data_IF_181231512222
#
_entry.id   IF_181231512222
#
_cell.length_a   1.000
_cell.length_b   1.000
_cell.length_c   1.000
_cell.angle_alpha   90.00
_cell.angle_beta   90.00
_cell.angle_gamma   90.00
#
_symmetry.space_group_name_H-M   'P 1'
#
loop_
_entity.id
_entity.type
_entity.pdbx_description
1 polymer ?
#
# COMPACT_ATOMS: atom_id res chain seq x y z
N UNK A 1 -53.42 -69.90 15.25
CA UNK A 1 -53.41 -68.88 15.60
C UNK A 1 -51.96 -68.34 14.59
N UNK A 2 -51.97 -67.34 13.15
CA UNK A 2 -51.03 -67.15 12.99
C UNK A 2 -50.30 -65.96 13.20
N UNK A 3 -48.76 -65.60 12.80
CA UNK A 3 -48.11 -64.53 13.28
C UNK A 3 -47.67 -64.11 11.83
N UNK A 4 -48.16 -62.96 12.01
CA UNK A 4 -48.02 -62.02 10.78
C UNK A 4 -46.22 -61.35 10.65
N UNK A 5 -45.18 -61.71 9.70
CA UNK A 5 -44.13 -61.09 9.84
C UNK A 5 -44.66 -59.83 9.14
N UNK A 6 -44.27 -58.39 9.52
CA UNK A 6 -43.89 -57.09 8.64
C UNK A 6 -42.62 -57.20 8.31
N UNK A 7 -42.64 -57.33 6.90
CA UNK A 7 -41.41 -56.57 6.36
C UNK A 7 -41.15 -55.36 6.69
N UNK A 8 -39.83 -54.76 6.88
CA UNK A 8 -39.75 -53.52 7.21
C UNK A 8 -39.26 -53.35 5.54
N UNK A 9 -39.28 -52.59 4.20
CA UNK A 9 -38.50 -52.06 3.15
C UNK A 9 -37.69 -50.96 3.99
N UNK A 10 -36.33 -50.92 3.94
CA UNK A 10 -35.15 -49.90 3.90
C UNK A 10 -34.91 -49.41 2.33
N UNK A 11 -35.60 -47.74 2.66
CA UNK A 11 -35.43 -47.04 1.55
C UNK A 11 -33.93 -46.59 1.22
N UNK A 12 -33.33 -47.08 1.02
CA UNK A 12 -31.58 -46.07 0.95
C UNK A 12 -31.33 -44.89 -0.23
N UNK A 13 -31.67 -43.62 0.27
CA UNK A 13 -31.46 -42.54 0.06
C UNK A 13 -30.50 -42.06 -0.37
N UNK A 14 -29.81 -42.36 -1.72
CA UNK A 14 -28.52 -41.78 -2.47
C UNK A 14 -29.18 -39.95 -2.13
N UNK A 15 -27.80 -39.84 -1.66
CA UNK A 15 -27.45 -38.78 -1.21
C UNK A 15 -26.47 -38.19 -2.68
N UNK A 16 -26.72 -37.41 -3.30
CA UNK A 16 -26.22 -37.18 -4.68
C UNK A 16 -25.08 -36.07 -4.37
N UNK A 17 -23.77 -36.18 -4.18
CA UNK A 17 -22.79 -35.12 -4.05
C UNK A 17 -23.01 -33.52 -5.13
N UNK A 18 -23.62 -32.75 -4.85
CA UNK A 18 -23.02 -31.75 -6.08
C UNK A 18 -21.82 -31.56 -5.85
N UNK A 19 -20.82 -31.02 -7.51
CA UNK A 19 -19.79 -30.82 -7.48
C UNK A 19 -19.78 -29.31 -7.18
N UNK A 20 -18.61 -28.84 -5.85
CA UNK A 20 -18.43 -27.93 -5.99
C UNK A 20 -18.45 -26.98 -6.91
N UNK A 21 -18.71 -25.67 -7.03
CA UNK A 21 -18.62 -25.04 -8.05
C UNK A 21 -16.86 -24.10 -8.32
N UNK A 22 -16.36 -24.68 -8.58
CA UNK A 22 -15.28 -24.04 -9.08
C UNK A 22 -15.59 -22.20 -9.35
N UNK A 23 -15.19 -21.72 -8.27
CA UNK A 23 -15.32 -19.60 -8.54
C UNK A 23 -14.81 -19.67 -10.28
N UNK A 24 -15.38 -19.41 -10.86
CA UNK A 24 -14.72 -18.66 -12.37
C UNK A 24 -13.90 -17.26 -11.73
N UNK A 25 -13.13 -17.27 -11.68
CA UNK A 25 -12.25 -16.46 -12.36
C UNK A 25 -12.48 -15.35 -12.74
N UNK A 26 -12.96 -13.99 -11.96
CA UNK A 26 -13.37 -13.15 -12.97
C UNK A 26 -12.03 -11.87 -12.94
N UNK A 27 -11.56 -12.28 -14.02
CA UNK A 27 -9.82 -11.87 -14.62
C UNK A 27 -10.86 -10.57 -15.23
N UNK A 28 -10.18 -8.92 -15.01
CA UNK A 28 -10.63 -7.76 -15.75
C UNK A 28 -9.99 -8.49 -17.36
N UNK A 29 -10.93 -8.19 -17.96
CA UNK A 29 -9.91 -8.76 -19.68
C UNK A 29 -8.88 -7.42 -19.70
N UNK A 30 -7.94 -8.35 -19.44
CA UNK A 30 -6.55 -8.22 -20.28
C UNK A 30 -7.14 -7.86 -21.36
N UNK A 31 -6.63 -6.28 -22.25
CA UNK A 31 -6.19 -6.32 -23.40
C UNK A 31 -5.43 -7.20 -23.68
N UNK A 32 -4.90 -7.99 -25.43
CA UNK A 32 -4.06 -8.26 -26.09
C UNK A 32 -3.09 -8.28 -25.68
N UNK A 33 -2.11 -8.52 -25.44
CA UNK A 33 -0.61 -8.46 -25.05
C UNK A 33 -0.01 -7.31 -25.42
N UNK A 34 -0.19 -6.45 -24.72
CA UNK A 34 0.32 -4.91 -24.88
C UNK A 34 2.02 -5.13 -24.99
N UNK A 35 2.67 -4.73 -25.96
CA UNK A 35 4.21 -4.17 -26.01
C UNK A 35 4.10 -2.76 -24.54
N UNK A 36 4.97 -3.28 -24.04
CA UNK A 36 5.04 -1.91 -22.70
C UNK A 36 5.58 -0.94 -23.94
N UNK A 37 4.91 0.02 -23.21
CA UNK A 37 5.79 1.20 -23.49
C UNK A 37 6.59 2.67 -22.53
N UNK A 38 6.99 1.44 -22.00
CA UNK A 38 8.81 2.16 -21.15
C UNK A 38 9.51 0.81 -20.63
N UNK A 39 10.49 1.16 -20.33
CA UNK A 39 11.30 0.25 -19.65
C UNK A 39 11.71 0.89 -17.78
N UNK A 40 12.60 -0.20 -17.68
CA UNK A 40 13.25 -0.03 -15.93
C UNK A 40 14.37 0.89 -16.02
N UNK A 41 14.91 1.48 -15.87
CA UNK A 41 16.49 2.24 -15.25
C UNK A 41 16.62 1.70 -13.78
N UNK A 42 17.47 1.36 -13.44
CA UNK A 42 17.97 1.16 -11.71
C UNK A 42 18.74 2.43 -11.41
N UNK A 43 18.01 2.84 -10.82
CA UNK A 43 18.43 3.80 -9.71
C UNK A 43 19.33 3.42 -8.26
N UNK A 44 19.13 2.64 -7.55
CA UNK A 44 19.37 2.35 -6.83
C UNK A 44 19.24 0.15 -6.12
N UNK A 45 19.96 -0.26 -5.99
CA UNK A 45 19.81 -1.71 -5.23
C UNK A 45 20.02 -1.92 -3.74
N UNK A 46 19.17 -2.26 -2.91
CA UNK A 46 19.09 -1.99 -1.55
C UNK A 46 19.45 -3.82 -1.12
N UNK A 47 20.08 -3.86 0.00
CA UNK A 47 20.64 -4.81 0.94
C UNK A 47 19.34 -5.27 1.58
N UNK A 48 18.82 -4.42 1.88
CA UNK A 48 17.13 -4.69 3.17
C UNK A 48 15.98 -4.06 2.03
N UNK A 49 15.21 -4.83 2.80
CA UNK A 49 13.71 -4.48 2.11
C UNK A 49 13.10 -3.39 2.01
N UNK A 50 13.21 -2.24 1.06
CA UNK A 50 12.62 -1.22 0.88
C UNK A 50 11.19 -1.46 0.54
N UNK A 51 10.43 -0.59 0.73
CA UNK A 51 9.01 -0.37 0.47
C UNK A 51 8.40 0.72 0.42
N UNK A 52 8.76 1.93 1.22
CA UNK A 52 8.41 3.31 0.46
C UNK A 52 9.37 3.84 -0.48
N UNK A 53 9.34 5.02 -1.11
CA UNK A 53 10.02 6.32 -2.02
C UNK A 53 9.26 7.41 -1.90
N UNK A 54 10.01 8.45 -1.81
CA UNK A 54 9.48 9.61 -2.10
C UNK A 54 10.26 10.88 -2.68
N UNK A 55 9.86 11.95 -3.47
CA UNK A 55 10.79 12.72 -4.69
C UNK A 55 10.30 13.97 -3.83
N UNK A 56 11.37 14.84 -3.20
CA UNK A 56 10.94 16.34 -3.63
C UNK A 56 10.65 16.96 -4.68
N UNK A 57 10.20 18.56 -4.26
CA UNK A 57 10.17 18.93 -5.72
C UNK A 57 11.42 19.80 -6.35
N UNK A 58 12.54 19.58 -5.55
CA UNK A 58 13.96 19.69 -5.86
C UNK A 58 14.69 18.37 -6.28
N UNK A 59 14.04 16.83 -6.07
CA UNK A 59 14.69 15.91 -6.99
C UNK A 59 15.18 15.40 -6.24
N UNK A 60 15.46 15.71 -4.62
CA UNK A 60 15.91 14.50 -3.15
C UNK A 60 15.07 13.19 -3.47
N UNK A 61 15.65 12.70 -3.02
CA UNK A 61 15.08 10.72 -3.54
C UNK A 61 15.48 10.78 -1.76
N UNK A 62 14.22 10.36 -1.43
CA UNK A 62 14.13 9.14 -0.19
C UNK A 62 13.25 7.82 -0.21
N UNK A 63 14.05 6.95 0.46
CA UNK A 63 13.38 6.04 0.53
C UNK A 63 13.49 5.25 1.93
N UNK A 64 12.74 3.83 2.45
CA UNK A 64 12.70 3.30 4.01
C UNK A 64 12.73 2.23 3.92
N UNK A 65 12.89 1.54 4.96
CA UNK A 65 13.34 -0.42 5.33
C UNK A 65 12.67 -0.08 6.56
N UNK A 66 11.26 -1.22 6.06
CA UNK A 66 10.52 -1.38 7.15
C UNK A 66 11.45 -2.71 8.61
N UNK A 67 11.31 -2.60 9.65
CA UNK A 67 11.50 -3.61 10.23
C UNK A 67 10.93 -5.18 10.93
N UNK A 68 10.82 -5.32 9.48
CA UNK A 68 9.78 -6.65 9.34
C UNK A 68 10.83 -7.76 10.02
N UNK A 69 11.57 -8.56 9.26
CA UNK A 69 12.50 -9.45 9.31
C UNK A 69 13.83 -9.22 9.81
N UNK A 70 14.30 -7.89 9.75
CA UNK A 70 15.50 -7.84 9.77
C UNK A 70 15.53 -6.51 10.76
N UNK A 71 16.57 -6.33 11.57
CA UNK A 71 16.38 -4.93 12.55
C UNK A 71 17.62 -3.99 11.77
N UNK A 72 16.89 -3.84 10.64
CA UNK A 72 17.83 -2.60 9.65
C UNK A 72 18.27 -1.57 9.79
N UNK A 73 19.85 -1.06 9.85
CA UNK A 73 20.09 -0.44 10.27
C UNK A 73 19.91 1.43 10.05
N UNK A 74 19.03 0.97 9.15
CA UNK A 74 18.34 2.84 8.68
C UNK A 74 16.73 2.30 8.20
N UNK A 75 16.18 2.82 8.81
CA UNK A 75 14.81 2.96 8.61
C UNK A 75 14.21 4.27 7.35
N UNK A 76 14.67 5.27 7.54
CA UNK A 76 14.64 6.30 6.32
C UNK A 76 15.95 6.97 5.84
N UNK A 77 16.36 7.21 4.85
CA UNK A 77 17.60 7.31 4.42
C UNK A 77 16.98 8.26 2.84
N UNK A 78 18.41 9.19 2.80
CA UNK A 78 18.44 9.81 1.61
C UNK A 78 19.43 9.36 0.48
N UNK A 79 19.03 8.92 -0.35
CA UNK A 79 19.91 8.81 -1.58
C UNK A 79 20.91 10.02 -1.55
N UNK A 80 22.02 9.93 -1.52
CA UNK A 80 23.24 11.34 -1.66
C UNK A 80 24.28 10.66 -2.51
N UNK A 81 24.46 11.44 -3.89
CA UNK A 81 25.65 10.24 -4.53
C UNK A 81 25.75 9.22 -4.56
N UNK A 82 24.95 8.09 -4.70
CA UNK A 82 24.98 6.97 -4.88
C UNK A 82 24.94 6.44 -3.36
N UNK A 83 24.43 6.67 -2.55
CA UNK A 83 24.77 6.12 -0.75
C UNK A 83 23.61 6.58 -0.41
N UNK A 84 23.49 5.69 0.60
CA UNK A 84 22.02 5.70 1.73
C UNK A 84 22.49 6.67 2.74
N UNK A 85 22.08 7.99 3.42
CA UNK A 85 22.62 8.58 4.25
C UNK A 85 21.24 8.55 5.41
N UNK A 86 21.32 8.34 6.51
CA UNK A 86 20.26 8.52 7.35
C UNK A 86 19.43 9.75 7.88
N UNK A 87 17.97 9.66 7.41
CA UNK A 87 17.62 10.79 7.55
C UNK A 87 16.23 10.63 8.37
N UNK A 88 15.99 11.86 9.32
CA UNK A 88 16.75 13.33 9.18
C UNK A 88 17.95 13.15 9.58
N UNK A 89 18.20 12.49 10.17
CA UNK A 89 19.59 12.06 11.10
C UNK A 89 19.61 10.76 11.68
N UNK A 90 20.94 10.21 12.16
CA UNK A 90 21.14 9.19 12.92
C UNK A 90 20.13 9.08 14.25
N UNK A 91 19.99 9.80 14.79
CA UNK A 91 19.44 9.80 16.26
C UNK A 91 17.76 9.62 16.00
N UNK A 92 17.29 9.82 14.63
CA UNK A 92 15.90 9.70 14.56
C UNK A 92 15.92 7.97 14.32
N UNK A 93 17.10 7.40 13.42
CA UNK A 93 17.08 6.37 12.91
C UNK A 93 17.83 5.14 13.66
N UNK A 94 17.72 5.76 15.27
CA UNK A 94 19.12 5.25 16.25
C UNK A 94 18.16 3.45 16.84
N UNK A 95 16.81 3.79 16.69
CA UNK A 95 16.01 2.70 17.15
C UNK A 95 16.33 1.35 16.90
N UNK A 96 16.48 0.30 17.43
CA UNK A 96 16.43 -1.33 17.07
C UNK A 96 15.55 -2.12 17.90
N UNK A 97 15.15 -2.82 17.16
CA UNK A 97 14.90 -4.62 17.79
C UNK A 97 15.44 -4.86 18.56
N UNK A 98 16.35 -5.00 19.20
CA UNK A 98 17.09 -5.58 19.85
C UNK A 98 17.52 -4.81 20.82
N UNK A 99 17.43 -3.36 20.67
CA UNK A 99 18.30 -2.37 21.37
C UNK A 99 17.05 -1.22 21.83
N UNK A 100 16.10 -1.16 21.97
CA UNK A 100 14.79 -0.49 21.82
C UNK A 100 15.39 0.93 22.49
N UNK A 101 15.05 2.26 21.91
CA UNK A 101 14.83 3.37 22.31
C UNK A 101 13.25 3.95 22.60
N UNK A 102 13.56 5.32 22.64
CA UNK A 102 12.27 6.06 22.79
C UNK A 102 11.21 5.67 21.92
N UNK A 103 10.03 5.07 21.63
CA UNK A 103 9.00 5.03 20.18
C UNK A 103 8.83 6.36 20.02
N UNK A 104 8.50 7.09 20.72
CA UNK A 104 7.78 8.56 20.29
C UNK A 104 8.78 9.27 19.73
N UNK A 105 10.13 9.27 20.02
CA UNK A 105 11.04 9.65 19.33
C UNK A 105 12.34 9.28 18.41
N UNK A 106 11.72 8.42 18.08
CA UNK A 106 12.47 7.56 17.09
C UNK A 106 11.82 6.58 16.00
N UNK A 107 11.90 6.47 14.53
CA UNK A 107 11.87 5.72 13.82
C UNK A 107 11.88 3.88 14.59
N UNK A 108 10.59 3.53 14.78
CA UNK A 108 10.77 1.96 15.05
C UNK A 108 10.44 0.88 13.87
N UNK A 109 9.38 1.24 13.01
CA UNK A 109 9.07 0.34 12.22
C UNK A 109 8.57 1.51 10.92
N UNK A 110 9.29 2.24 9.93
CA UNK A 110 8.59 3.20 9.15
C UNK A 110 8.03 2.44 8.01
N UNK A 111 7.17 2.39 7.06
CA UNK A 111 6.34 1.73 6.68
C UNK A 111 6.13 2.64 4.95
N UNK A 112 6.43 3.87 4.95
CA UNK A 112 5.74 5.21 3.68
C UNK A 112 6.11 6.64 4.33
N UNK A 113 6.58 6.89 3.46
CA UNK A 113 6.67 8.97 2.99
C UNK A 113 6.27 9.16 2.09
N UNK A 114 6.17 10.53 1.78
CA UNK A 114 5.57 11.34 0.62
C UNK A 114 6.34 12.77 0.89
N UNK A 115 6.24 13.46 -0.03
CA UNK A 115 6.75 14.77 -0.31
C UNK A 115 5.52 15.77 -0.72
N UNK A 116 5.45 16.44 0.20
CA UNK A 116 4.14 17.29 -0.31
C UNK A 116 4.07 18.25 -1.23
N UNK A 117 5.09 18.61 -1.48
CA UNK A 117 5.51 19.93 -2.39
C UNK A 117 5.01 21.50 -2.24
N UNK A 118 5.20 21.38 -0.77
CA UNK A 118 5.49 22.65 -0.04
C UNK A 118 7.20 22.73 0.94
N UNK A 119 7.59 21.36 0.40
CA UNK A 119 8.97 21.99 0.97
C UNK A 119 8.76 20.55 2.14
N UNK A 120 8.02 19.87 2.79
CA UNK A 120 8.24 18.55 3.63
C UNK A 120 8.17 17.26 3.21
N UNK A 121 9.13 16.71 3.89
CA UNK A 121 8.56 15.13 3.95
C UNK A 121 7.78 14.61 4.96
N UNK A 122 7.03 13.51 5.05
CA UNK A 122 5.89 13.01 5.69
C UNK A 122 6.32 11.63 5.88
N UNK A 123 6.58 11.27 7.20
CA UNK A 123 6.58 9.71 7.37
C UNK A 123 6.31 9.13 8.28
N UNK A 124 5.49 7.87 7.99
CA UNK A 124 4.21 6.99 8.43
C UNK A 124 5.33 6.04 9.16
N UNK A 125 4.77 5.83 10.18
CA UNK A 125 5.78 5.16 11.36
C UNK A 125 4.52 4.19 12.17
N UNK A 126 4.45 2.54 11.59
CA UNK A 126 2.93 1.96 12.17
C UNK A 126 3.39 1.81 13.45
N UNK A 127 4.83 1.73 13.63
CA UNK A 127 5.76 0.91 14.94
C UNK A 127 5.22 -0.17 15.04
N UNK A 128 5.40 -1.12 14.01
CA UNK A 128 4.71 -2.47 13.91
C UNK A 128 5.87 -3.40 13.50
N UNK A 129 7.10 -3.54 14.19
CA UNK A 129 7.96 -4.36 13.76
C UNK A 129 7.15 -6.12 13.42
N UNK A 130 7.74 -6.78 13.12
CA UNK A 130 6.82 -8.34 12.58
C UNK A 130 5.58 -8.13 12.26
N UNK A 131 5.23 -7.04 11.54
CA UNK A 131 4.16 -6.51 10.98
C UNK A 131 2.38 -7.14 12.67
N UNK A 132 2.67 -7.46 13.31
CA UNK A 132 2.05 -8.14 14.17
C UNK A 132 1.60 -7.98 15.30
N UNK A 133 3.16 -6.82 16.00
CA UNK A 133 2.36 -5.87 17.28
C UNK A 133 3.10 -4.80 17.21
N UNK A 134 2.15 -3.75 17.65
CA UNK A 134 2.51 -2.50 17.71
C UNK A 134 3.36 -1.71 18.88
N UNK A 135 4.46 -1.47 18.96
CA UNK A 135 5.09 -0.65 20.13
C UNK A 135 4.46 0.45 20.70
N UNK A 136 3.95 0.42 21.85
CA UNK A 136 3.34 1.22 22.70
C UNK A 136 3.99 2.59 22.56
N UNK A 137 2.78 3.69 22.42
CA UNK A 137 3.87 4.98 21.97
C UNK A 137 4.85 5.21 20.53
N UNK A 138 4.43 4.04 19.62
CA UNK A 138 5.38 4.44 18.42
C UNK A 138 4.31 4.70 17.33
N UNK A 139 2.94 4.75 17.06
CA UNK A 139 2.84 4.86 15.89
C UNK A 139 2.41 6.31 16.01
N UNK A 140 2.93 6.67 14.55
CA UNK A 140 3.03 8.30 14.46
C UNK A 140 3.53 8.62 13.32
N UNK A 141 3.19 9.86 12.78
CA UNK A 141 3.48 10.14 11.27
C UNK A 141 4.34 11.97 11.70
N UNK A 142 5.15 11.90 10.79
CA UNK A 142 6.71 12.95 11.38
C UNK A 142 6.43 13.54 10.12
N UNK A 143 6.51 14.94 10.27
CA UNK A 143 6.83 16.25 9.31
C UNK A 143 8.28 16.77 9.24
N UNK A 144 8.91 16.52 8.42
CA UNK A 144 10.10 17.17 8.46
C UNK A 144 10.31 18.30 7.30
N UNK A 145 11.05 19.45 8.17
CA UNK A 145 11.19 20.53 6.79
C UNK A 145 12.30 20.41 6.19
N UNK A 146 12.42 20.08 4.85
CA UNK A 146 13.16 19.80 3.49
C UNK A 146 13.96 20.45 3.61
N UNK A 147 14.09 21.78 3.89
CA UNK A 147 14.86 23.21 3.48
C UNK A 147 15.92 23.13 5.08
N UNK A 148 15.33 22.78 5.98
CA UNK A 148 16.35 22.52 7.47
C UNK A 148 16.82 21.18 7.93
N UNK A 149 16.35 19.99 7.36
CA UNK A 149 16.23 18.99 7.80
C UNK A 149 16.22 18.50 9.34
N UNK A 150 15.53 19.00 9.71
CA UNK A 150 14.37 18.76 11.31
C UNK A 150 12.67 18.57 10.54
N UNK A 151 12.58 17.70 11.58
CA UNK A 151 11.37 17.76 12.14
C UNK A 151 10.76 18.49 13.28
N UNK A 152 9.76 19.11 12.08
CA UNK A 152 8.84 20.27 12.66
C UNK A 152 7.42 19.85 13.40
N UNK A 153 7.08 18.37 13.29
CA UNK A 153 5.54 18.01 13.81
C UNK A 153 5.71 16.44 14.04
N UNK A 154 5.16 15.81 15.44
CA UNK A 154 5.25 14.80 15.29
C UNK A 154 3.58 14.23 15.87
N UNK A 155 2.73 13.31 14.89
CA UNK A 155 1.36 13.16 15.29
C UNK A 155 1.33 11.95 15.76
N UNK A 156 1.65 11.70 17.14
CA UNK A 156 1.42 10.60 17.58
C UNK A 156 -0.13 10.08 18.00
N UNK A 157 -0.31 8.33 17.50
CA UNK A 157 -1.45 8.06 17.62
C UNK A 157 -2.04 7.31 18.61
N UNK A 158 -2.75 7.22 19.29
CA UNK A 158 -3.35 6.45 20.35
C UNK A 158 -4.09 5.07 20.13
N UNK A 159 -4.80 4.42 20.95
CA UNK A 159 -5.59 2.74 20.43
C UNK A 159 -6.53 3.21 19.80
N UNK A 160 -6.95 4.53 19.71
CA UNK A 160 -8.28 5.04 18.98
C UNK A 160 -8.16 5.25 17.34
N UNK A 161 -6.48 5.30 17.25
CA UNK A 161 -6.50 5.39 15.89
C UNK A 161 -5.56 4.04 15.37
N UNK A 162 -4.69 3.96 15.96
CA UNK A 162 -3.84 2.63 15.52
C UNK A 162 -3.79 1.71 16.61
N UNK A 163 -5.45 0.60 17.22
CA UNK A 163 -5.14 0.04 17.99
C UNK A 163 -4.35 -1.24 17.33
N UNK A 164 -4.31 -2.29 18.57
CA UNK A 164 -2.87 -3.07 18.45
C UNK A 164 -3.86 -4.21 16.83
N UNK A 165 -2.73 -4.59 15.99
CA UNK A 165 -3.49 -5.48 14.59
C UNK A 165 -3.75 -3.93 13.90
N UNK A 166 -3.30 -3.21 14.25
CA UNK A 166 -3.33 -1.52 12.91
C UNK A 166 -2.24 -2.25 12.59
N UNK A 167 -1.97 -1.69 10.53
CA UNK A 167 -1.29 -1.48 10.53
C UNK A 167 -1.05 0.07 9.35
N UNK A 168 -0.93 1.05 9.70
CA UNK A 168 -0.48 2.65 9.15
C UNK A 168 0.41 2.10 7.57
N UNK A 169 0.10 2.62 6.75
CA UNK A 169 0.19 1.96 5.77
C UNK A 169 1.09 3.61 5.21
N UNK A 170 -0.13 3.74 3.95
CA UNK A 170 0.37 4.59 3.05
C UNK A 170 -0.01 5.90 3.95
N UNK A 171 0.44 7.30 2.93
CA UNK A 171 -0.05 8.62 3.05
C UNK A 171 -0.41 9.56 2.06
N UNK A 172 -1.10 10.31 2.17
CA UNK A 172 -1.27 11.34 0.89
C UNK A 172 -1.88 13.06 1.94
N UNK A 173 -1.11 14.08 1.45
CA UNK A 173 -1.29 15.00 1.95
C UNK A 173 -1.83 15.63 0.67
N UNK A 174 -3.21 16.59 1.62
CA UNK A 174 -4.13 17.90 0.44
C UNK A 174 -3.07 18.62 0.15
N UNK A 175 -4.02 19.14 -0.92
CA UNK A 175 -3.08 20.58 -1.95
C UNK A 175 -2.56 21.71 -0.82
N UNK A 176 -3.30 21.74 0.48
CA UNK A 176 -3.48 22.95 1.21
C UNK A 176 -2.77 22.59 2.18
N UNK A 177 -1.91 21.20 2.32
CA UNK A 177 -1.01 20.90 3.46
C UNK A 177 -1.75 20.57 5.22
N UNK A 178 -3.28 20.67 4.69
CA UNK A 178 -4.11 20.45 6.35
C UNK A 178 -4.38 19.63 6.55
N UNK A 179 -4.76 18.49 5.62
CA UNK A 179 -5.34 17.21 5.83
C UNK A 179 -4.12 16.17 5.23
N UNK A 180 -3.96 15.01 6.17
CA UNK A 180 -3.55 13.82 6.14
C UNK A 180 -4.19 12.70 5.90
N UNK A 181 -4.22 11.90 5.12
CA UNK A 181 -5.05 10.75 4.81
C UNK A 181 -4.03 9.60 4.73
N UNK A 182 -4.36 8.42 5.81
CA UNK A 182 -3.14 7.15 5.57
C UNK A 182 -4.04 6.05 5.54
N UNK A 183 -4.24 5.24 4.68
CA UNK A 183 -4.43 3.71 4.63
C UNK A 183 -4.38 2.81 5.76
N UNK A 184 -4.84 1.96 6.59
CA UNK A 184 -4.74 0.98 7.64
C UNK A 184 -5.11 -0.53 6.89
N UNK A 185 -3.79 -1.14 6.75
CA UNK A 185 -3.43 -2.44 5.95
C UNK A 185 -3.69 -3.47 6.71
N UNK A 186 -3.61 -3.13 7.89
CA UNK A 186 -3.75 -4.58 9.36
C UNK A 186 -5.09 -5.00 9.55
N UNK A 187 -4.92 -5.54 10.55
CA UNK A 187 -6.19 -7.08 10.68
C UNK A 187 -7.48 -6.20 10.50
N UNK A 188 -8.10 -4.92 10.48
CA UNK A 188 -9.03 -4.54 10.35
C UNK A 188 -8.97 -2.86 9.37
N UNK A 189 -8.98 -3.23 8.20
CA UNK A 189 -9.08 -1.98 7.58
C UNK A 189 -9.46 -0.96 7.51
N UNK A 190 -9.08 0.86 7.86
CA UNK A 190 -9.26 1.57 8.05
C UNK A 190 -9.16 2.56 7.36
N UNK A 191 -9.66 4.11 6.68
CA UNK A 191 -8.49 5.18 6.45
C UNK A 191 -8.77 5.99 7.52
N UNK A 192 -7.24 6.59 7.59
CA UNK A 192 -6.84 7.60 9.02
C UNK A 192 -6.94 9.11 8.22
N UNK A 193 -7.77 10.05 9.09
CA UNK A 193 -7.62 11.28 8.69
C UNK A 193 -7.49 12.25 9.92
N UNK A 194 -5.85 12.82 9.54
CA UNK A 194 -5.47 13.63 10.28
C UNK A 194 -5.61 15.05 10.06
N UNK A 195 -6.41 16.16 10.85
CA UNK A 195 -6.30 17.35 10.47
C UNK A 195 -4.79 18.22 11.37
N UNK A 196 -3.85 18.42 10.70
CA UNK A 196 -2.92 18.87 11.15
C UNK A 196 -2.81 20.08 11.84
N UNK A 197 -3.85 20.91 11.47
CA UNK A 197 -3.57 22.12 11.96
C UNK A 197 -4.11 22.27 13.53
N UNK A 198 -5.07 21.13 13.67
CA UNK A 198 -5.53 20.99 15.37
C UNK A 198 -4.60 19.61 16.10
N UNK A 199 -3.72 18.89 15.12
CA UNK A 199 -3.26 17.81 15.95
C UNK A 199 -4.35 16.48 15.89
N UNK A 200 -5.14 16.61 15.71
CA UNK A 200 -6.74 14.90 15.56
C UNK A 200 -6.97 14.12 14.27
N UNK A 201 -6.65 13.47 14.99
CA UNK A 201 -6.96 11.70 13.77
C UNK A 201 -8.20 11.35 14.14
N UNK A 202 -8.83 10.61 13.10
CA UNK A 202 -9.78 9.65 13.44
C UNK A 202 -9.69 8.81 12.33
N UNK A 203 -10.35 7.47 13.15
CA UNK A 203 -10.37 6.41 11.79
C UNK A 203 -11.71 6.52 11.33
N UNK A 204 -11.90 6.05 9.88
CA UNK A 204 -12.91 6.54 8.96
C UNK A 204 -12.96 5.55 8.10
N UNK A 205 -14.35 4.76 7.89
CA UNK A 205 -14.35 3.22 6.99
C UNK A 205 -14.04 2.63 7.47
N UNK A 206 -14.06 2.25 9.07
CA UNK A 206 -12.89 1.34 10.05
C UNK A 206 -14.07 -0.34 9.88
N UNK A 207 -13.74 -0.71 9.71
CA UNK A 207 -14.75 -2.31 9.24
C UNK A 207 -14.94 -2.02 7.95
N UNK A 208 -15.23 -0.72 6.83
CA UNK A 208 -16.39 -0.91 6.19
C UNK A 208 -15.75 -2.04 4.93
N UNK A 209 -16.44 -2.57 4.41
CA UNK A 209 -16.62 -3.56 3.11
C UNK A 209 -15.61 -3.47 2.39
N UNK A 210 -15.50 -1.64 1.46
CA UNK A 210 -14.32 -1.02 0.89
C UNK A 210 -13.14 -1.20 1.37
N UNK A 211 -12.96 -1.11 2.58
CA UNK A 211 -11.52 -1.44 3.15
C UNK A 211 -11.11 -2.33 4.06
N UNK A 212 -11.80 -3.46 3.59
CA UNK A 212 -11.22 -4.88 4.17
C UNK A 212 -11.01 -5.54 2.76
N UNK A 213 -10.40 -6.60 3.23
CA UNK A 213 -9.87 -8.25 2.41
C UNK A 213 -10.97 -9.23 1.74
N UNK A 214 -10.98 -8.50 0.60
CA UNK A 214 -12.09 -9.87 0.02
C UNK A 214 -10.93 -10.88 0.12
N UNK A 215 -11.98 -11.98 0.63
CA UNK A 215 -11.40 -13.74 1.28
C UNK A 215 -11.76 -14.19 -0.38
N UNK A 216 -12.47 -13.94 -0.70
CA UNK A 216 -12.78 -14.34 -2.61
C UNK A 216 -11.46 -14.17 -3.13
N UNK A 217 -10.51 -12.96 -3.06
CA UNK A 217 -9.24 -12.93 -3.94
C UNK A 217 -8.04 -13.35 -3.63
N UNK A 218 -7.48 -14.29 -4.57
CA UNK A 218 -6.45 -15.48 -4.57
C UNK A 218 -5.40 -14.50 -4.66
N UNK A 219 -4.09 -14.09 -4.19
CA UNK A 219 -2.81 -13.39 -4.97
C UNK A 219 -2.31 -14.55 -5.41
N UNK A 220 -2.10 -14.29 -6.82
CA UNK A 220 -1.24 -15.74 -7.52
C UNK A 220 0.24 -14.41 -8.01
N UNK A 221 1.11 -15.20 -7.60
CA UNK A 221 2.95 -14.70 -8.34
C UNK A 221 3.61 -16.02 -8.95
N UNK A 222 3.92 -16.00 -10.23
CA UNK A 222 4.51 -16.56 -10.79
C UNK A 222 3.61 -18.19 -11.17
N UNK A 223 2.74 -18.10 -11.07
CA UNK A 223 1.58 -19.49 -11.28
C UNK A 223 1.35 -20.28 -9.72
N UNK A 224 1.57 -19.51 -8.66
CA UNK A 224 1.68 -19.59 -7.12
C UNK A 224 0.79 -19.20 -6.59
N UNK A 225 0.17 -19.61 -5.55
CA UNK A 225 -1.13 -18.79 -4.69
C UNK A 225 -0.20 -18.29 -3.80
N UNK A 226 0.07 -17.36 -3.30
CA UNK A 226 0.48 -17.30 -1.79
C UNK A 226 -0.42 -17.58 -0.51
N UNK A 227 0.58 -18.50 0.10
CA UNK A 227 -0.19 -18.66 1.63
C UNK A 227 0.83 -18.35 2.47
N UNK A 228 0.38 -17.81 3.63
CA UNK A 228 1.19 -18.14 4.75
C UNK A 228 1.64 -19.89 5.36
N UNK A 229 2.15 -20.21 6.47
CA UNK A 229 2.26 -21.40 6.65
C UNK A 229 0.99 -22.11 7.23
N UNK A 230 0.17 -21.08 7.55
CA UNK A 230 -0.84 -22.01 8.05
C UNK A 230 -2.26 -21.58 7.01
N UNK A 231 -1.95 -21.64 6.41
CA UNK A 231 -2.63 -21.89 4.85
C UNK A 231 -3.43 -20.52 4.58
N UNK A 232 -3.44 -19.35 5.38
CA UNK A 232 -4.32 -18.51 4.92
C UNK A 232 -3.22 -17.60 3.89
N UNK A 233 -4.57 -16.79 3.16
CA UNK A 233 -3.90 -16.04 1.95
C UNK A 233 -3.03 -15.22 2.46
N UNK A 234 -2.91 -13.78 1.32
CA UNK A 234 -2.54 -12.70 1.66
C UNK A 234 -3.36 -11.99 2.26
N UNK A 235 -3.59 -10.64 3.16
CA UNK A 235 -4.77 -10.55 3.75
C UNK A 235 -4.44 -8.88 4.53
N UNK A 236 -3.86 -8.48 3.19
CA UNK A 236 -3.66 -6.59 3.48
C UNK A 236 -4.88 -5.63 3.17
N UNK A 237 -5.29 -5.43 4.01
CA UNK A 237 -6.46 -4.66 4.17
C UNK A 237 -6.53 -3.26 3.29
N UNK A 238 -7.34 -2.07 3.44
CA UNK A 238 -6.86 -0.75 2.75
C UNK A 238 -5.33 -0.41 3.01
N UNK A 239 -4.84 -0.68 1.89
CA UNK A 239 -3.34 -0.67 1.42
C UNK A 239 -2.83 1.01 0.58
N UNK A 240 -3.46 0.24 -1.23
CA UNK A 240 -3.34 1.52 -1.74
C UNK A 240 -3.73 2.47 -1.52
N UNK A 241 -3.05 4.30 -2.17
CA UNK A 241 -3.52 5.83 -1.84
C UNK A 241 -3.55 6.17 -2.77
N UNK A 242 -3.91 6.95 -3.55
CA UNK A 242 -4.14 8.14 -4.31
C UNK A 242 -4.53 9.05 -4.14
N UNK A 243 -4.37 10.68 -3.88
CA UNK A 243 -5.16 11.55 -3.92
C UNK A 243 -5.18 12.10 -5.21
N UNK A 244 -6.82 12.52 -5.74
CA UNK A 244 -6.98 13.42 -7.04
C UNK A 244 -5.74 14.94 -6.89
N UNK A 245 -5.61 14.94 -8.22
CA UNK A 245 -4.90 16.44 -8.35
C UNK A 245 -5.58 17.47 -8.07
N UNK A 246 -6.80 17.57 -7.51
CA UNK A 246 -7.70 18.90 -6.95
C UNK A 246 -8.02 18.49 -5.64
N UNK A 247 -6.98 17.27 -5.20
CA UNK A 247 -7.47 17.43 -3.81
C UNK A 247 -8.82 16.52 -3.74
N UNK A 248 -10.08 16.71 -4.33
CA UNK A 248 -11.74 16.68 -4.02
C UNK A 248 -11.80 15.00 -3.75
N UNK A 249 -11.31 14.24 -4.19
CA UNK A 249 -11.56 12.98 -4.06
C UNK A 249 -10.55 11.85 -3.27
N UNK A 250 -10.22 11.01 -2.29
CA UNK A 250 -9.23 10.27 -2.10
C UNK A 250 -9.54 8.50 -3.14
N UNK A 251 -8.72 8.38 -3.32
CA UNK A 251 -8.98 6.52 -4.34
C UNK A 251 -7.68 5.47 -3.13
N UNK A 252 -8.53 4.66 -3.25
CA UNK A 252 -7.51 3.85 -2.00
C UNK A 252 -8.30 1.95 -2.52
N UNK A 253 -7.48 1.27 -2.28
CA UNK A 253 -8.23 -0.24 -2.69
C UNK A 253 -7.33 -1.07 -1.28
N UNK A 254 -7.68 -2.34 -0.68
CA UNK A 254 -7.43 -3.34 -0.36
C UNK A 254 -6.14 -3.94 -1.37
N UNK A 255 -4.97 -4.59 -1.12
CA UNK A 255 -4.27 -5.30 -2.02
C UNK A 255 -4.95 -6.19 -2.53
N UNK A 256 -6.02 -7.56 -1.05
CA UNK A 256 -7.12 -8.16 -2.10
C UNK A 256 -8.23 -7.83 -1.97
N UNK A 257 -8.42 -6.74 -3.38
CA UNK A 257 -10.04 -6.29 -4.25
C UNK A 257 -10.33 -6.72 -4.88
N UNK A 258 -11.36 -6.46 -5.69
CA UNK A 258 -11.74 -6.60 -6.98
C UNK A 258 -12.18 -5.64 -7.78
N UNK A 259 -12.04 -4.16 -6.51
CA UNK A 259 -12.40 -3.10 -7.40
C UNK A 259 -11.65 -2.22 -6.74
N UNK A 260 -10.74 -1.00 -7.49
CA UNK A 260 -10.61 0.41 -6.97
C UNK A 260 -12.07 1.69 -6.72
N UNK A 261 -11.92 1.80 -5.32
CA UNK A 261 -12.30 2.75 -4.88
C UNK A 261 -12.27 4.23 -4.51
N UNK A 262 -13.25 5.22 -4.69
CA UNK A 262 -12.96 6.22 -4.41
C UNK A 262 -13.87 7.03 -3.64
N UNK A 263 -13.68 8.08 -2.39
CA UNK A 263 -14.49 8.86 -1.84
C UNK A 263 -14.10 10.13 -1.74
N UNK A 264 -15.41 11.38 -1.75
CA UNK A 264 -14.62 12.44 -1.74
C UNK A 264 -14.25 13.00 -0.39
N UNK A 265 -12.95 13.71 -0.67
CA UNK A 265 -12.30 14.17 0.82
C UNK A 265 -13.32 14.91 1.66
N UNK A 266 -13.89 16.07 1.02
CA UNK A 266 -15.01 16.52 2.27
C UNK A 266 -15.79 15.33 3.64
N UNK A 267 -15.85 14.16 2.51
CA UNK A 267 -16.78 13.26 3.67
C UNK A 267 -15.76 12.53 4.43
N UNK A 268 -14.86 12.75 4.30
CA UNK A 268 -13.91 12.40 5.29
C UNK A 268 -13.10 12.78 6.37
N UNK A 269 -13.09 14.80 6.08
CA UNK A 269 -13.24 15.78 6.42
C UNK A 269 -14.21 16.03 7.70
N UNK A 270 -15.56 15.57 7.43
CA UNK A 270 -16.81 16.13 8.19
C UNK A 270 -16.52 15.56 8.97
N UNK A 271 -16.42 15.39 10.56
CA UNK A 271 -16.74 14.70 11.59
C UNK A 271 -18.20 14.99 12.38
N UNK A 272 -18.63 15.62 11.62
CA UNK A 272 -20.36 15.45 11.84
C UNK A 272 -21.18 14.07 11.07
N UNK A 273 -20.49 13.47 10.14
CA UNK A 273 -20.82 12.59 9.53
C UNK A 273 -20.55 11.00 10.30
N UNK A 274 -21.95 10.29 10.79
CA UNK A 274 -21.97 8.71 10.65
C UNK A 274 -21.00 8.34 10.01
N UNK A 275 -20.31 6.85 10.36
CA UNK A 275 -19.72 5.85 9.52
C UNK A 275 -20.91 5.33 8.62
N UNK A 276 -21.92 5.21 8.57
CA UNK A 276 -22.55 4.68 7.50
C UNK A 276 -23.06 5.61 6.23
N UNK A 277 -23.20 7.42 6.90
CA UNK A 277 -22.71 8.48 6.14
C UNK A 277 -21.85 8.61 5.08
N UNK A 278 -20.38 8.18 5.97
CA UNK A 278 -19.50 8.37 5.21
C UNK A 278 -18.85 7.40 4.01
N UNK A 279 -19.84 5.85 4.65
CA UNK A 279 -19.46 4.58 4.05
C UNK A 279 -20.29 4.36 2.34
N UNK A 280 -22.05 5.14 2.19
CA UNK A 280 -23.19 5.69 1.37
C UNK A 280 -21.97 6.57 0.85
N UNK A 281 -20.70 7.43 0.71
CA UNK A 281 -20.05 8.44 -0.66
C UNK A 281 -19.06 7.50 -1.02
N UNK A 282 -18.36 6.19 -1.02
CA UNK A 282 -17.87 5.44 -1.47
C UNK A 282 -18.29 4.72 -2.47
N UNK A 283 -17.37 5.09 -3.47
CA UNK A 283 -17.99 4.77 -4.93
C UNK A 283 -17.07 3.80 -5.87
N UNK A 284 -17.78 2.65 -6.34
CA UNK A 284 -16.30 1.96 -7.44
C UNK A 284 -16.18 2.66 -8.22
N UNK A 285 -14.98 2.78 -8.69
CA UNK A 285 -14.01 3.57 -10.06
C UNK A 285 -14.15 2.49 -11.01
N UNK A 286 -13.10 1.33 -10.87
CA UNK A 286 -13.48 0.50 -11.61
C UNK A 286 -12.80 -1.27 -11.13
N UNK A 287 -13.28 -2.59 -11.59
CA UNK A 287 -13.36 -3.76 -11.40
C UNK A 287 -11.30 -3.35 -11.53
N UNK A 288 -10.49 -3.98 -10.38
CA UNK A 288 -9.18 -4.49 -10.09
C UNK A 288 -8.96 -5.40 -9.90
N UNK A 289 -7.86 -6.01 -9.72
CA UNK A 289 -6.51 -6.79 -9.58
C UNK A 289 -6.07 -6.49 -8.18
N UNK A 290 -5.33 -7.38 -7.26
CA UNK A 290 -4.30 -7.30 -7.04
C UNK A 290 -3.31 -6.50 -6.96
N UNK A 291 -3.34 -4.80 -6.14
CA UNK A 291 -1.97 -3.99 -6.48
C UNK A 291 -1.80 -3.07 -4.88
N UNK A 292 -0.61 -3.25 -4.80
CA UNK A 292 0.32 -2.23 -3.90
C UNK A 292 -0.04 -1.02 -3.72
N UNK A 293 0.84 -0.97 -4.36
CA UNK A 293 0.50 1.31 -4.78
C UNK A 293 -0.11 1.86 -6.06
N UNK A 294 -0.13 2.65 -5.51
CA UNK A 294 -1.52 3.54 -6.14
C UNK A 294 -0.89 4.87 -6.58
N UNK A 295 -0.71 5.79 -7.69
CA UNK A 295 -0.30 6.82 -8.27
C UNK A 295 -1.11 7.74 -8.82
N UNK A 296 -1.49 9.12 -9.07
CA UNK A 296 -2.07 9.72 -9.83
C UNK A 296 -1.08 10.91 -10.29
N UNK A 297 -1.05 11.30 -11.85
CA UNK A 297 -0.41 12.51 -12.11
C UNK A 297 -1.39 13.44 -12.14
N UNK A 298 -1.21 14.90 -12.35
CA UNK A 298 -1.42 16.31 -12.78
C UNK A 298 -2.77 16.15 -13.80
N UNK A 299 -3.07 14.93 -14.77
CA UNK A 299 -3.99 14.78 -15.25
C UNK A 299 -4.97 14.12 -15.21
N UNK A 300 -4.90 13.14 -13.83
CA UNK A 300 -5.27 12.14 -13.27
C UNK A 300 -5.59 10.99 -13.50
N UNK A 301 -4.43 10.48 -14.86
CA UNK A 301 -4.20 9.41 -15.13
C UNK A 301 -3.28 8.35 -13.51
N UNK A 302 -3.83 7.78 -13.74
CA UNK A 302 -4.20 6.57 -12.89
C UNK A 302 -2.69 5.11 -12.95
N UNK A 303 -1.81 5.03 -11.77
CA UNK A 303 -0.89 4.01 -12.29
C UNK A 303 -0.99 3.31 -11.10
N UNK A 304 -0.86 1.70 -11.37
CA UNK A 304 -0.98 0.91 -10.86
C UNK A 304 0.11 -0.10 -10.60
N UNK A 305 0.59 -0.88 -9.29
CA UNK A 305 1.35 -1.97 -9.09
C UNK A 305 0.80 -2.94 -9.61
N UNK A 306 1.22 -3.79 -10.48
CA UNK A 306 0.17 -5.04 -10.88
C UNK A 306 1.23 -6.27 -10.31
N UNK A 307 1.31 -6.66 -9.12
CA UNK A 307 1.60 -7.59 -8.22
C UNK A 307 1.78 -8.90 -8.45
N UNK A 308 0.86 -9.08 -9.09
CA UNK A 308 0.83 -10.23 -9.77
C UNK A 308 1.85 -10.91 -11.22
N UNK A 309 2.16 -9.38 -12.07
CA UNK A 309 2.40 -9.62 -13.21
C UNK A 309 3.81 -9.09 -13.43
N UNK A 310 4.37 -8.48 -12.39
CA UNK A 310 5.80 -8.02 -12.07
C UNK A 310 5.84 -6.80 -13.21
N UNK A 311 4.64 -5.99 -13.15
CA UNK A 311 4.83 -4.56 -14.30
C UNK A 311 3.69 -3.31 -13.37
N UNK A 312 3.77 -2.53 -13.93
CA UNK A 312 3.17 -1.10 -13.35
C UNK A 312 2.17 -1.27 -15.10
N UNK A 313 0.84 -0.77 -14.32
CA UNK A 313 -0.28 -0.25 -15.62
C UNK A 313 -0.57 0.58 -15.38
N UNK A 314 -1.26 1.74 -16.29
CA UNK A 314 -2.34 3.22 -16.43
C UNK A 314 -3.33 2.71 -16.93
N UNK A 315 -3.91 3.69 -16.31
CA UNK A 315 -5.25 3.87 -16.96
C UNK A 315 -5.89 5.35 -16.70
N UNK A 316 -6.24 5.69 -17.87
CA UNK A 316 -6.88 7.14 -18.09
C UNK A 316 -8.24 7.53 -17.61
N UNK A 317 -8.21 8.78 -17.26
CA UNK A 317 -9.46 9.53 -16.15
C UNK A 317 -10.52 8.60 -16.98
N UNK A 318 -11.54 7.99 -16.40
CA UNK A 318 -12.76 7.75 -17.41
C UNK A 318 -12.71 6.45 -18.01
N UNK A 319 -11.60 6.24 -18.47
CA UNK A 319 -11.53 4.33 -19.01
C UNK A 319 -11.93 3.65 -18.00
N UNK A 320 -12.25 2.14 -18.91
CA UNK A 320 -12.51 1.33 -18.17
C UNK A 320 -11.05 0.07 -18.67
N UNK A 321 -10.51 0.63 -19.40
CA UNK A 321 -9.39 -0.35 -19.61
C UNK A 321 -8.22 0.31 -19.19
N UNK A 322 -6.91 -0.72 -18.28
CA UNK A 322 -5.81 -0.64 -18.65
C UNK A 322 -4.92 -0.95 -19.46
N UNK A 323 -4.03 -0.49 -19.44
CA UNK A 323 -2.78 -0.48 -20.56
C UNK A 323 -1.63 -0.92 -19.53
N UNK A 324 -1.16 -1.91 -20.15
CA UNK A 324 0.37 -1.84 -19.66
C UNK A 324 1.35 -1.10 -19.82
N UNK A 325 2.23 -0.31 -19.06
CA UNK A 325 3.61 0.70 -19.19
C UNK A 325 4.50 -0.07 -19.32
N UNK A 326 5.06 -0.68 -17.88
CA UNK A 326 6.37 -1.12 -18.28
C UNK A 326 5.90 -2.56 -17.55
N UNK A 327 6.69 -3.73 -17.62
CA UNK A 327 6.77 -5.26 -17.32
C UNK A 327 8.23 -5.28 -17.54
N UNK A 328 8.51 -6.57 -16.21
CA UNK A 328 10.10 -6.23 -16.32
C UNK A 328 10.06 -8.01 -14.96
N UNK A 329 10.63 -8.52 -15.23
CA UNK A 329 10.54 -9.59 -14.33
C UNK A 329 11.61 -9.42 -13.10
N UNK A 330 12.28 -8.65 -13.02
CA UNK A 330 13.35 -7.67 -11.63
C UNK A 330 12.01 -6.98 -11.12
N UNK A 331 10.57 -6.54 -11.61
CA UNK A 331 10.11 -6.23 -10.75
C UNK A 331 9.43 -6.61 -9.72
N UNK A 332 9.90 -7.64 -8.63
CA UNK A 332 9.31 -8.63 -8.41
C UNK A 332 8.04 -7.75 -7.27
N UNK A 333 6.96 -8.10 -6.74
CA UNK A 333 6.17 -6.85 -6.23
C UNK A 333 6.02 -5.54 -5.93
N UNK A 334 6.08 -5.09 -7.06
CA UNK A 334 6.18 -3.77 -7.27
C UNK A 334 5.21 -2.65 -6.04
N UNK A 335 5.80 -1.90 -5.26
CA UNK A 335 5.45 -1.34 -4.20
C UNK A 335 4.95 0.16 -4.04
N UNK A 336 5.57 1.17 -3.71
CA UNK A 336 5.26 2.00 -4.22
C UNK A 336 6.03 3.05 -4.84
N UNK A 337 5.11 3.89 -5.52
CA UNK A 337 5.15 5.24 -6.18
C UNK A 337 6.09 5.99 -5.59
N UNK A 338 6.56 7.34 -6.40
CA UNK A 338 6.97 8.38 -6.34
C UNK A 338 7.50 9.41 -7.38
N UNK A 339 6.78 10.44 -8.05
CA UNK A 339 7.34 11.39 -8.68
C UNK A 339 7.93 12.27 -8.61
N UNK A 340 8.94 12.54 -9.76
CA UNK A 340 9.82 14.03 -9.43
C UNK A 340 9.28 14.92 -9.96
N UNK A 341 9.85 16.30 -10.33
CA UNK A 341 9.84 17.38 -10.58
C UNK A 341 9.55 17.80 -11.85
N UNK A 342 10.81 16.47 -12.86
CA UNK A 342 10.33 16.71 -14.33
C UNK A 342 9.30 15.46 -14.61
N UNK A 343 8.48 15.25 -14.11
CA UNK A 343 7.54 14.10 -14.22
C UNK A 343 8.60 12.97 -14.31
N UNK A 344 9.62 12.41 -13.69
CA UNK A 344 10.04 11.21 -13.34
C UNK A 344 9.18 9.97 -12.36
N UNK A 345 9.05 8.95 -13.00
CA UNK A 345 8.45 7.96 -12.34
C UNK A 345 8.87 6.90 -11.77
N UNK A 346 9.24 6.98 -10.29
CA UNK A 346 9.92 5.66 -9.48
C UNK A 346 9.12 4.89 -8.88
N UNK A 347 9.70 3.61 -8.63
CA UNK A 347 8.87 2.32 -7.97
C UNK A 347 9.86 1.79 -7.74
N UNK A 348 9.50 0.91 -6.13
CA UNK A 348 9.94 0.42 -5.66
C UNK A 348 9.68 -1.33 -6.15
N UNK A 349 10.59 -2.31 -5.75
CA UNK A 349 10.32 -3.49 -5.51
C UNK A 349 10.85 -3.76 -3.96
N UNK A 350 9.35 -4.27 -3.39
CA UNK A 350 9.93 -4.79 -2.46
C UNK A 350 9.42 -6.52 -1.75
N UNK A 351 9.27 -7.32 -3.15
CA UNK A 351 9.19 -8.47 -2.92
C UNK A 351 8.82 -9.89 -1.80
N UNK A 352 7.68 -8.47 -1.64
CA UNK A 352 6.78 -9.18 -0.27
C UNK A 352 6.39 -10.61 -0.72
N UNK A 353 6.09 -11.27 -2.27
CA UNK A 353 5.90 -12.34 -2.22
C UNK A 353 7.23 -13.58 -2.16
N UNK A 354 7.70 -13.07 -1.74
CA UNK A 354 9.23 -14.17 -1.72
C UNK A 354 9.70 -13.58 -0.48
N UNK A 355 8.63 -13.24 0.54
CA UNK A 355 9.03 -13.41 2.58
C UNK A 355 8.85 -14.57 2.89
N UNK A 356 9.31 -15.05 4.14
CA UNK A 356 9.31 -16.11 4.92
C UNK A 356 7.77 -16.72 4.94
N UNK A 357 7.44 -15.59 5.30
CA UNK A 357 5.52 -15.76 5.68
C UNK A 357 4.89 -16.43 4.12
N UNK A 358 5.48 -16.56 3.14
CA UNK A 358 4.54 -16.24 1.97
C UNK A 358 5.77 -17.88 0.92
N UNK A 359 7.28 -17.65 1.62
CA UNK A 359 7.56 -18.91 0.80
C UNK A 359 8.63 -19.31 1.67
N UNK A 360 8.42 -20.86 1.86
CA UNK A 360 8.66 -21.88 2.82
C UNK A 360 10.33 -21.93 2.69
N UNK A 361 10.86 -21.38 1.74
CA UNK A 361 12.15 -21.93 1.63
C UNK A 361 13.15 -20.20 1.43
N UNK A 362 12.42 -19.23 2.39
CA UNK A 362 13.13 -17.88 2.76
C UNK A 362 12.99 -17.42 1.55
N UNK A 363 14.17 -16.13 1.84
CA UNK A 363 14.56 -14.88 0.53
C UNK A 363 15.09 -15.99 -0.15
N UNK A 364 14.61 -16.14 -1.20
CA UNK A 364 15.72 -16.16 -2.79
C UNK A 364 16.73 -15.42 -3.13
N UNK A 365 17.98 -15.16 -3.23
CA UNK A 365 19.00 -14.05 -3.58
C UNK A 365 18.32 -13.22 -4.23
N UNK A 366 17.53 -12.18 -3.49
CA UNK A 366 16.86 -10.72 -3.62
C UNK A 366 17.54 -9.71 -3.82
N UNK A 367 17.46 -9.03 -4.95
CA UNK A 367 17.91 -7.49 -4.73
C UNK A 367 16.51 -6.98 -4.88
N UNK A 368 16.37 -5.93 -3.55
CA UNK A 368 15.59 -4.72 -3.82
C UNK A 368 15.97 -3.69 -4.34
N UNK A 369 14.82 -3.05 -4.96
CA UNK A 369 15.58 -2.30 -5.99
C UNK A 369 14.77 -0.97 -5.84
N UNK A 370 14.65 0.67 -6.39
CA UNK A 370 14.57 1.48 -6.41
C UNK A 370 14.81 1.62 -8.22
N UNK A 371 13.41 1.45 -8.94
CA UNK A 371 13.54 2.12 -10.47
C UNK A 371 13.16 3.05 -11.20
N UNK A 372 13.82 3.70 -11.80
CA UNK A 372 12.98 4.88 -12.87
C UNK A 372 12.40 4.58 -13.90
N UNK A 373 10.85 4.66 -14.13
CA UNK A 373 10.25 4.26 -15.33
C UNK A 373 10.51 5.09 -16.32
N UNK A 374 10.75 4.69 -18.02
CA UNK A 374 11.55 5.68 -18.65
C UNK A 374 10.55 5.07 -19.68
N UNK A 375 9.60 5.99 -19.99
CA UNK A 375 8.86 6.21 -21.27
C UNK A 375 9.38 5.79 -22.70
N UNK A 376 8.56 5.42 -23.27
CA UNK A 376 8.99 5.56 -24.84
C UNK A 376 8.97 6.40 -25.61
N UNK A 377 7.94 7.44 -25.36
CA UNK A 377 7.80 8.61 -25.76
C UNK A 377 7.36 9.83 -24.90
N UNK A 378 8.16 10.62 -24.80
CA UNK A 378 8.50 11.87 -24.61
C UNK A 378 6.54 12.40 -23.83
N UNK A 379 6.40 12.99 -22.77
CA UNK A 379 4.77 13.18 -22.36
C UNK A 379 3.98 12.35 -21.79
N UNK A 380 4.63 11.05 -22.40
CA UNK A 380 3.62 9.82 -21.74
C UNK A 380 3.10 9.60 -20.12
N UNK A 381 4.22 10.16 -19.06
CA UNK A 381 3.90 10.47 -17.80
C UNK A 381 3.80 11.74 -17.88
N UNK A 382 2.82 12.75 -17.22
CA UNK A 382 2.82 13.86 -17.00
C UNK A 382 3.35 13.88 -15.57
N UNK A 383 3.42 15.34 -14.87
CA UNK A 383 3.47 16.02 -13.63
C UNK A 383 3.43 15.68 -12.72
N UNK A 384 3.80 15.71 -11.64
CA UNK A 384 3.39 15.31 -10.42
C UNK A 384 2.46 16.94 -9.98
N UNK A 385 0.91 15.99 -9.37
CA UNK A 385 0.24 17.05 -8.93
C UNK A 385 0.22 18.17 -7.77
N UNK A 386 0.98 17.42 -7.05
CA UNK A 386 1.88 18.31 -5.73
C UNK A 386 2.94 19.19 -5.81
N UNK A 387 3.37 19.17 -7.22
CA UNK A 387 4.30 20.43 -7.50
C UNK A 387 4.18 21.32 -8.79
N UNK A 388 4.25 22.56 -8.70
CA UNK A 388 3.77 23.92 -8.84
C UNK A 388 4.68 24.30 -10.27
#
# INVERSE_FOLDING_TARGET
>A
MPRTFLRASLAATLLAALPAAASERVAAPMADPETPSAKLEQVMSFDHQVTGVAVSEDGRIFVNFPRWYEDSPVSVAEIKGGRLVPYPDAEWNAFRNAAPKDPGTHFVCVQAETADGHGHLWVVDPAAPATGFIVPGGPKLVEIDLRTDKVVNTYRFGGDVAPQGSYLNDVRISPDGRWAYMTDSGAQGALVVLDTLKGTARRVLDGAAPTQVDKSVSVVVGGRALHTADGRGVAFAADSISLAPEGDYLYFQPVTAKALYRVPTAALQDAGLTPDQVAAKVETVTPSEPNDGLWQDKTGKLYFTAVQNDAVETQEPGAKQRHLLVKDPRLVWPDTFAQGPNAELYVTNSSISDEPQFNPHGWAAHTFNLWRIVPDKAGEIAGNPAFK
#
